data_IF_038795785857
#
_entry.id   IF_038795785857
#
_cell.length_a   1.000
_cell.length_b   1.000
_cell.length_c   1.000
_cell.angle_alpha   90.00
_cell.angle_beta   90.00
_cell.angle_gamma   90.00
#
_symmetry.space_group_name_H-M   'P 1'
#
loop_
_entity.id
_entity.type
_entity.pdbx_description
1 polymer ?
#
# COMPACT_ATOMS: atom_id res chain seq x y z
N UNK A 1 1.88 -4.33 8.35
CA UNK A 1 1.96 -2.23 8.57
C UNK A 1 1.53 -2.16 8.93
N UNK A 2 0.90 -0.72 9.41
CA UNK A 2 0.22 0.29 10.21
C UNK A 2 -1.11 0.07 9.86
N UNK A 3 -2.02 0.10 8.61
CA UNK A 3 -3.05 0.08 7.83
C UNK A 3 -3.75 -1.60 8.40
N UNK A 4 -2.62 -2.66 8.10
CA UNK A 4 -3.41 -3.82 8.52
C UNK A 4 -3.55 -3.59 10.15
N UNK A 5 -2.47 -3.73 10.63
CA UNK A 5 -2.78 -3.73 12.27
C UNK A 5 -4.23 -2.66 12.90
N UNK A 6 -4.36 -1.97 12.01
CA UNK A 6 -5.51 -1.12 12.68
C UNK A 6 -6.86 -1.60 11.66
N UNK A 7 -6.45 -2.38 10.90
CA UNK A 7 -8.05 -2.73 9.89
C UNK A 7 -8.63 -4.51 10.33
N UNK A 8 -7.31 -5.03 10.50
CA UNK A 8 -7.41 -6.43 10.87
C UNK A 8 -8.46 -6.71 12.13
N UNK A 9 -8.15 -5.91 13.25
CA UNK A 9 -9.57 -6.03 14.61
C UNK A 9 -10.68 -5.92 14.44
N UNK A 10 -10.84 -5.22 13.02
CA UNK A 10 -12.38 -4.81 12.41
C UNK A 10 -12.95 -5.85 11.50
N UNK A 11 -12.39 -7.17 11.18
CA UNK A 11 -12.45 -8.16 9.91
C UNK A 11 -12.80 -9.34 10.77
N UNK A 12 -14.22 -9.94 9.89
CA UNK A 12 -14.38 -11.47 11.06
C UNK A 12 -13.69 -12.19 9.51
N UNK A 13 -13.42 -13.22 9.78
CA UNK A 13 -12.42 -14.41 8.73
C UNK A 13 -11.64 -14.13 7.91
N UNK A 14 -10.65 -13.88 8.62
CA UNK A 14 -9.67 -13.16 7.83
C UNK A 14 -8.16 -14.10 7.89
N UNK A 15 -7.58 -14.05 6.71
CA UNK A 15 -5.97 -14.81 6.82
C UNK A 15 -5.17 -13.85 6.41
N UNK A 16 -3.77 -13.92 6.96
CA UNK A 16 -3.13 -12.33 6.71
C UNK A 16 -1.83 -13.26 5.67
N UNK A 17 -1.34 -13.07 5.22
CA UNK A 17 -0.03 -13.45 3.91
C UNK A 17 1.42 -12.69 4.89
N UNK A 18 1.96 -13.71 5.20
CA UNK A 18 3.48 -13.90 5.83
C UNK A 18 4.54 -14.26 4.68
N UNK A 19 4.98 -13.05 3.78
CA UNK A 19 5.75 -13.64 2.87
C UNK A 19 6.26 -12.93 1.86
N UNK A 20 7.00 -12.44 1.01
CA UNK A 20 7.26 -11.49 0.16
C UNK A 20 6.26 -11.55 -0.72
N UNK A 21 5.84 -10.24 -1.49
CA UNK A 21 4.42 -11.01 -2.41
C UNK A 21 5.13 -11.15 -4.14
N UNK A 22 6.44 -10.61 -3.76
CA UNK A 22 7.58 -11.37 -4.98
C UNK A 22 7.60 -12.69 -4.94
N UNK A 23 6.73 -13.26 -4.24
CA UNK A 23 7.04 -14.90 -4.36
C UNK A 23 5.57 -15.10 -4.72
N UNK A 24 5.19 -15.58 -5.95
CA UNK A 24 4.00 -16.20 -6.54
C UNK A 24 3.27 -17.19 -6.11
N UNK A 25 4.27 -18.44 -5.86
CA UNK A 25 3.72 -19.33 -5.57
C UNK A 25 3.34 -19.27 -4.16
N UNK A 26 3.67 -18.89 -3.35
CA UNK A 26 3.80 -18.65 -1.57
C UNK A 26 2.23 -17.87 -1.76
N UNK A 27 1.54 -16.83 -2.88
CA UNK A 27 0.72 -15.88 -2.86
C UNK A 27 -0.22 -17.22 -3.26
N UNK A 28 -0.81 -17.94 -3.86
CA UNK A 28 -1.15 -18.85 -4.68
C UNK A 28 -1.58 -19.71 -3.79
N UNK A 29 -0.39 -20.64 -3.25
CA UNK A 29 -0.63 -21.64 -2.09
C UNK A 29 -1.77 -21.17 -1.04
N UNK A 30 -1.40 -19.54 -0.55
CA UNK A 30 -2.08 -19.09 0.81
C UNK A 30 -3.02 -18.34 0.62
N UNK A 31 -3.53 -18.14 -0.64
CA UNK A 31 -5.05 -17.19 -1.27
C UNK A 31 -5.67 -18.31 -1.04
N UNK A 32 -5.62 -20.12 -0.88
CA UNK A 32 -6.40 -20.74 -1.08
C UNK A 32 -7.57 -20.43 -0.50
N UNK A 33 -8.86 -20.80 -0.75
CA UNK A 33 -10.07 -20.61 -0.29
C UNK A 33 -10.79 -19.10 0.13
N UNK A 34 -9.80 -17.92 -0.11
CA UNK A 34 -10.41 -16.38 0.36
C UNK A 34 -11.41 -16.32 -1.01
N UNK A 35 -12.13 -15.26 -0.42
CA UNK A 35 -13.39 -14.83 -1.33
C UNK A 35 -13.13 -13.42 -2.03
N UNK A 36 -11.85 -12.62 -0.95
CA UNK A 36 -11.75 -10.99 -1.03
C UNK A 36 -10.41 -11.02 -0.84
N UNK A 37 -9.67 -10.11 -1.60
CA UNK A 37 -8.52 -9.83 -1.42
C UNK A 37 -8.16 -7.95 -0.99
N UNK A 38 -7.29 -8.00 0.12
CA UNK A 38 -7.35 -6.47 0.59
C UNK A 38 -5.45 -6.03 0.28
N UNK A 39 -5.39 -5.89 -0.49
CA UNK A 39 -3.67 -5.24 -1.20
C UNK A 39 -3.59 -4.03 0.14
N UNK A 40 -3.23 -4.49 1.43
CA UNK A 40 -2.21 -3.56 1.78
C UNK A 40 -0.75 -2.78 1.67
N UNK A 41 -0.40 -4.46 0.42
CA UNK A 41 1.08 -4.67 0.64
C UNK A 41 1.93 -2.90 -0.37
N UNK A 42 3.04 -2.85 0.17
CA UNK A 42 4.01 -1.73 -0.91
C UNK A 42 4.75 -1.29 -0.46
N UNK A 43 5.56 -0.43 -0.84
CA UNK A 43 7.03 0.05 -0.65
C UNK A 43 6.96 1.45 -1.25
N UNK A 44 6.49 2.46 -0.11
CA UNK A 44 6.62 3.66 -0.53
C UNK A 44 7.61 4.97 -0.21
N UNK A 45 9.03 4.28 0.70
CA UNK A 45 10.25 4.86 0.76
C UNK A 45 11.73 3.68 0.34
N UNK A 46 12.72 4.09 0.35
CA UNK A 46 13.41 3.45 0.02
C UNK A 46 14.76 4.11 -0.75
N UNK A 47 15.88 4.17 -0.38
CA UNK A 47 17.02 4.54 -0.85
C UNK A 47 16.85 4.15 -2.92
N UNK A 48 16.44 3.03 -3.25
CA UNK A 48 16.32 2.15 -4.72
C UNK A 48 15.00 2.64 -4.89
N UNK A 49 14.66 3.32 -5.98
CA UNK A 49 13.34 3.53 -6.64
C UNK A 49 12.66 2.32 -7.19
N UNK A 50 13.74 1.51 -7.66
CA UNK A 50 13.65 -0.06 -8.66
C UNK A 50 13.04 -0.82 -7.58
N UNK A 51 12.97 -0.96 -6.57
CA UNK A 51 12.96 -1.85 -4.91
C UNK A 51 10.88 -1.17 -4.95
N UNK A 52 11.22 -0.15 -5.19
CA UNK A 52 9.66 0.91 -4.90
C UNK A 52 8.79 -0.06 -6.14
N UNK A 53 9.36 0.26 -7.63
CA UNK A 53 8.54 -0.38 -8.54
C UNK A 53 8.48 -1.76 -8.59
N UNK A 54 9.39 -2.30 -8.58
CA UNK A 54 9.27 -3.97 -8.46
C UNK A 54 8.06 -4.24 -7.64
N UNK A 55 8.32 -4.12 -5.84
CA UNK A 55 7.41 -4.22 -5.12
C UNK A 55 5.66 -3.81 -4.89
N UNK A 56 5.47 -2.85 -5.83
CA UNK A 56 4.55 -2.62 -6.07
C UNK A 56 3.98 -2.64 -7.66
N UNK A 57 4.82 -2.85 -8.74
CA UNK A 57 4.03 -3.56 -9.91
C UNK A 57 3.99 -4.91 -10.16
N UNK A 58 5.53 -5.52 -9.97
CA UNK A 58 5.56 -6.52 -10.05
C UNK A 58 4.62 -8.00 -8.77
N UNK A 59 4.91 -7.31 -7.48
CA UNK A 59 4.16 -7.40 -6.83
C UNK A 59 2.42 -7.48 -6.78
N UNK A 60 1.80 -6.86 -7.27
CA UNK A 60 0.08 -6.23 -7.58
C UNK A 60 0.30 -7.04 -8.57
N UNK A 61 1.02 -7.24 -9.74
CA UNK A 61 0.72 -8.43 -10.77
C UNK A 61 0.51 -10.02 -10.37
N UNK A 62 1.66 -10.51 -9.33
CA UNK A 62 1.62 -11.55 -9.04
C UNK A 62 0.48 -12.05 -7.57
N UNK A 63 -0.02 -10.94 -7.06
CA UNK A 63 -1.48 -10.96 -6.13
C UNK A 63 -2.36 -11.40 -7.73
N UNK A 64 -2.48 -10.23 -8.39
CA UNK A 64 -3.44 -10.75 -9.38
C UNK A 64 -3.57 -12.46 -9.92
N UNK A 65 -2.43 -12.73 -10.39
CA UNK A 65 -2.29 -13.75 -10.75
C UNK A 65 -2.32 -14.86 -9.74
N UNK A 66 -2.70 -14.64 -8.95
CA UNK A 66 -2.71 -15.96 -7.44
C UNK A 66 -4.27 -15.90 -7.44
N UNK A 67 -5.01 -14.52 -7.74
CA UNK A 67 -6.55 -14.63 -7.32
C UNK A 67 -6.87 -15.14 -8.42
N UNK A 68 -6.48 -14.54 -9.93
CA UNK A 68 -7.00 -15.86 -10.61
C UNK A 68 -6.86 -17.22 -10.66
N UNK A 69 -5.76 -17.69 -10.40
CA UNK A 69 -5.40 -19.17 -10.18
C UNK A 69 -6.53 -19.49 -8.86
N UNK A 70 -6.92 -19.06 -7.82
CA UNK A 70 -8.06 -19.53 -7.11
C UNK A 70 -8.80 -18.55 -7.28
N UNK A 71 -9.21 -18.49 -8.51
CA UNK A 71 -10.75 -18.04 -8.92
C UNK A 71 -11.42 -16.85 -7.96
N UNK A 72 -10.36 -16.17 -7.09
CA UNK A 72 -10.88 -15.05 -6.50
C UNK A 72 -10.93 -13.73 -7.20
N UNK A 73 -12.39 -13.00 -6.96
CA UNK A 73 -12.68 -12.23 -8.08
C UNK A 73 -12.70 -10.79 -7.75
N UNK A 74 -12.29 -10.43 -6.27
CA UNK A 74 -13.20 -9.41 -6.05
C UNK A 74 -11.30 -9.08 -5.23
N UNK A 75 -11.08 -7.23 -4.92
CA UNK A 75 -10.19 -6.92 -4.50
C UNK A 75 -10.42 -5.41 -3.90
N UNK A 76 -10.14 -5.15 -2.85
CA UNK A 76 -9.73 -3.66 -2.04
C UNK A 76 -8.12 -3.32 -2.26
N UNK A 77 -7.83 -2.73 -3.39
CA UNK A 77 -6.46 -2.17 -3.43
C UNK A 77 -6.50 -0.93 -2.77
N UNK A 78 -5.07 -0.92 -2.19
CA UNK A 78 -5.09 0.53 -1.53
C UNK A 78 -3.59 1.27 -2.47
N UNK A 79 -4.24 2.76 -2.88
CA UNK A 79 -3.56 3.51 -3.61
C UNK A 79 -3.28 4.77 -2.81
N UNK A 80 -2.62 5.76 -3.35
CA UNK A 80 -2.21 7.06 -3.31
C UNK A 80 -2.64 8.25 -3.78
N UNK A 81 -3.51 9.21 -2.80
CA UNK A 81 -3.92 10.79 -3.55
C UNK A 81 -3.08 11.07 -4.55
N UNK A 82 -1.78 10.71 -4.74
CA UNK A 82 -0.66 11.00 -5.55
C UNK A 82 -0.75 10.31 -6.92
N UNK A 83 -0.98 9.20 -7.12
CA UNK A 83 -1.78 8.47 -7.78
C UNK A 83 -2.36 9.16 -9.09
N UNK A 84 -1.98 10.29 -10.00
CA UNK A 84 -2.33 10.63 -10.54
C UNK A 84 -1.62 11.13 -11.88
N UNK A 85 -0.43 10.28 -12.05
CA UNK A 85 0.38 10.23 -13.29
C UNK A 85 0.73 11.29 -13.81
N UNK A 86 1.52 12.21 -12.72
CA UNK A 86 2.31 13.21 -12.93
C UNK A 86 3.43 13.02 -12.85
N UNK A 87 4.25 11.96 -12.42
CA UNK A 87 5.69 11.74 -12.63
C UNK A 87 6.26 12.39 -11.55
N UNK A 88 6.07 12.78 -10.09
CA UNK A 88 6.70 13.31 -9.26
C UNK A 88 8.01 12.77 -8.80
N UNK A 89 7.34 11.64 -7.76
CA UNK A 89 8.01 10.48 -7.40
C UNK A 89 7.68 8.57 -7.54
N UNK A 90 8.78 8.16 -6.96
CA UNK A 90 8.39 6.75 -7.60
C UNK A 90 7.41 6.02 -6.99
N UNK A 91 6.70 6.29 -6.05
CA UNK A 91 6.15 6.04 -4.92
C UNK A 91 4.45 6.18 -5.67
N UNK A 92 3.90 7.47 -5.74
CA UNK A 92 3.23 7.80 -6.52
C UNK A 92 3.11 7.27 -7.88
N UNK A 93 4.07 7.33 -8.69
CA UNK A 93 4.23 6.82 -10.07
C UNK A 93 3.77 5.41 -10.16
N UNK A 94 4.48 4.75 -9.04
CA UNK A 94 4.06 3.14 -9.28
C UNK A 94 2.86 3.20 -8.82
N UNK A 95 2.13 3.85 -7.67
CA UNK A 95 1.02 3.53 -7.25
C UNK A 95 -0.38 3.98 -8.74
N UNK A 96 0.56 5.05 -9.41
CA UNK A 96 -0.36 5.28 -10.78
C UNK A 96 -0.54 3.81 -12.07
N UNK A 97 0.80 3.36 -12.04
CA UNK A 97 0.90 2.46 -12.72
C UNK A 97 0.17 1.26 -12.14
N UNK A 98 0.51 0.72 -11.10
CA UNK A 98 -0.38 -0.37 -10.28
C UNK A 98 -2.09 -0.31 -10.29
N UNK A 99 -2.56 0.97 -10.77
CA UNK A 99 -4.21 1.38 -10.75
C UNK A 99 -4.48 0.84 -12.08
N UNK A 100 -3.65 1.35 -12.84
CA UNK A 100 -4.34 0.29 -14.20
C UNK A 100 -3.88 -1.08 -14.65
N UNK A 101 -2.80 -1.47 -13.91
CA UNK A 101 -2.58 -3.00 -13.98
C UNK A 101 -3.79 -3.69 -13.10
N UNK A 102 -3.96 -3.53 -12.29
CA UNK A 102 -5.74 -3.59 -12.02
C UNK A 102 -6.92 -3.92 -12.51
N UNK A 103 -6.87 -2.41 -13.16
CA UNK A 103 -7.89 -2.35 -13.63
C UNK A 103 -8.47 -2.48 -15.30
N UNK A 104 -6.91 -3.43 -15.59
CA UNK A 104 -6.84 -3.85 -16.95
C UNK A 104 -6.80 -5.66 -16.87
N UNK A 105 -7.63 -5.96 -15.62
CA UNK A 105 -8.03 -7.71 -15.19
C UNK A 105 -9.46 -7.46 -14.88
N UNK A 106 -10.19 -9.12 -15.35
CA UNK A 106 -11.34 -9.25 -14.83
C UNK A 106 -11.92 -9.43 -13.17
N UNK A 107 -10.75 -8.54 -12.60
CA UNK A 107 -11.23 -8.58 -10.77
C UNK A 107 -11.77 -7.82 -10.74
N UNK A 108 -12.85 -7.52 -9.90
CA UNK A 108 -14.05 -6.60 -9.34
C UNK A 108 -13.08 -5.79 -8.15
N UNK A 109 -12.65 -4.41 -8.57
CA UNK A 109 -11.58 -3.56 -7.97
C UNK A 109 -11.99 -3.02 -7.26
N UNK A 110 -11.88 -2.42 -6.56
CA UNK A 110 -12.24 -1.17 -5.26
C UNK A 110 -10.95 -0.51 -5.27
N UNK A 111 -10.90 0.63 -5.55
CA UNK A 111 -9.02 1.34 -5.41
C UNK A 111 -9.36 2.51 -4.40
N UNK A 112 -8.73 2.32 -2.96
CA UNK A 112 -8.99 3.71 -2.48
C UNK A 112 -7.36 4.28 -2.63
N UNK A 113 -7.20 5.35 -2.93
CA UNK A 113 -6.54 6.62 -2.60
C UNK A 113 -6.63 7.05 -1.40
N UNK A 114 -5.62 6.65 -0.69
CA UNK A 114 -5.52 7.06 0.58
C UNK A 114 -4.56 8.61 0.71
N UNK A 115 -4.98 9.61 1.44
CA UNK A 115 -4.37 10.33 2.17
C UNK A 115 -3.29 9.74 3.04
N UNK A 116 -2.37 11.14 3.60
CA UNK A 116 -1.79 10.60 4.65
C UNK A 116 -2.70 9.96 5.80
N UNK A 117 -2.17 8.73 6.17
CA UNK A 117 -2.60 7.79 7.22
C UNK A 117 -2.08 8.25 8.53
N UNK A 118 -2.31 8.64 9.78
CA UNK A 118 -1.92 8.46 10.87
C UNK A 118 -2.62 7.96 12.29
N UNK A 119 -1.89 7.19 12.96
CA UNK A 119 -2.84 7.08 14.42
C UNK A 119 -1.95 6.71 15.25
N UNK A 120 -2.60 5.90 16.51
CA UNK A 120 -1.98 5.47 17.14
C UNK A 120 -0.61 3.81 16.87
N UNK A 121 0.17 4.00 17.41
CA UNK A 121 1.51 3.23 17.05
C UNK A 121 1.75 2.97 15.94
N UNK A 122 1.44 4.24 15.21
CA UNK A 122 2.60 4.85 14.02
C UNK A 122 4.08 5.31 14.63
N UNK A 123 5.66 5.05 13.45
CA UNK A 123 6.16 5.66 14.06
C UNK A 123 7.00 6.18 12.56
N UNK A 124 8.27 7.36 13.15
CA UNK A 124 8.53 7.21 11.88
C UNK A 124 7.83 8.04 10.26
N UNK A 125 6.90 9.36 10.81
CA UNK A 125 5.74 9.61 9.67
C UNK A 125 5.57 10.97 9.81
N UNK A 126 5.27 11.55 9.43
CA UNK A 126 5.39 13.32 9.77
C UNK A 126 4.45 13.82 10.68
N UNK A 127 3.70 13.13 10.75
CA UNK A 127 2.68 13.27 12.43
C UNK A 127 3.29 13.13 13.66
N UNK A 128 4.10 11.95 13.71
CA UNK A 128 4.41 11.42 14.83
C UNK A 128 5.88 12.24 15.16
N UNK A 129 6.32 12.70 13.85
CA UNK A 129 7.51 13.54 13.90
C UNK A 129 7.18 14.90 14.18
N UNK A 130 6.20 15.52 14.21
CA UNK A 130 5.67 16.65 14.67
C UNK A 130 5.05 16.44 16.44
N UNK A 131 4.31 15.82 16.83
CA UNK A 131 3.87 14.87 17.98
C UNK A 131 4.86 15.32 19.33
N UNK A 132 6.23 14.65 18.34
CA UNK A 132 7.47 14.67 19.33
C UNK A 132 8.18 15.52 19.46
N UNK A 133 8.05 16.27 18.43
CA UNK A 133 9.06 17.69 18.62
C UNK A 133 8.06 18.46 19.53
N UNK A 134 6.81 18.34 19.26
CA UNK A 134 5.68 19.20 20.33
C UNK A 134 6.08 19.10 21.47
N UNK A 135 6.28 17.53 21.92
CA UNK A 135 6.63 17.11 23.54
C UNK A 135 7.81 17.95 23.45
N UNK A 136 9.01 18.11 22.69
CA UNK A 136 10.36 18.22 23.40
C UNK A 136 10.28 19.90 23.17
N UNK A 137 9.25 20.30 23.04
CA UNK A 137 9.19 21.98 22.42
C UNK A 137 10.43 22.67 21.43
N UNK A 138 10.50 21.83 20.85
CA UNK A 138 11.08 22.05 19.32
C UNK A 138 10.45 21.18 18.16
N UNK A 139 10.20 22.06 17.33
CA UNK A 139 9.92 21.22 15.65
C UNK A 139 11.13 22.04 14.76
N UNK A 140 11.58 20.78 14.30
CA UNK A 140 12.51 20.96 13.27
C UNK A 140 11.58 20.89 11.89
N UNK A 141 11.84 21.00 10.88
CA UNK A 141 10.92 21.71 9.43
C UNK A 141 11.85 21.45 8.35
N UNK A 142 11.64 20.07 7.96
CA UNK A 142 12.89 20.12 6.58
C UNK A 142 12.37 20.84 5.25
N UNK A 143 12.38 21.74 4.63
CA UNK A 143 12.33 22.87 3.68
C UNK A 143 11.13 23.80 4.25
N UNK A 144 11.03 24.80 3.50
CA UNK A 144 10.03 26.12 3.70
C UNK A 144 9.19 25.97 4.57
N UNK A 145 8.53 24.64 4.97
CA UNK A 145 7.14 24.37 5.73
C UNK A 145 5.67 25.07 4.87
N UNK A 146 5.79 25.54 3.69
CA UNK A 146 4.68 25.76 2.52
C UNK A 146 4.63 24.73 2.07
N UNK A 147 4.55 23.31 2.06
CA UNK A 147 4.55 22.07 1.39
C UNK A 147 3.13 21.75 2.19
N UNK A 148 2.15 21.57 0.46
CA UNK A 148 0.63 21.01 0.83
C UNK A 148 1.03 19.42 0.64
N UNK A 149 -0.20 18.74 1.16
CA UNK A 149 -0.21 17.70 1.28
C UNK A 149 -1.55 17.60 1.05
N UNK A 150 -2.23 16.94 -0.19
CA UNK A 150 -3.62 16.72 -0.82
C UNK A 150 -4.55 15.27 -0.04
#
# INVERSE_FOLDING_TARGET
GFVGRNLTPKLKDWVGYSGDILDKNKLVKEMKGCDIVIHLAGKFNGPDSNLIYTTNLVGAANVIQAMHENNVSKMVFTSSVGAEGRFYNAYDDSKFIAEKIVRDNTIDTTILRLSNLYGKDQKDKLITFLLDGFKKGQVEVTGDGLQTRY
#
